data_IF_144579124773
#
_entry.id   IF_144579124773
#
_cell.length_a   1.000
_cell.length_b   1.000
_cell.length_c   1.000
_cell.angle_alpha   90.00
_cell.angle_beta   90.00
_cell.angle_gamma   90.00
#
_symmetry.space_group_name_H-M   'P 1'
#
loop_
_entity.id
_entity.type
_entity.pdbx_description
1 polymer ?
#
# COMPACT_ATOMS: atom_id res chain seq x y z
N UNK A 1 -3.52 41.39 -51.62
CA UNK A 1 -4.78 41.04 -50.31
C UNK A 1 -4.65 39.39 -50.80
N UNK A 2 -3.72 38.44 -49.48
CA UNK A 2 -3.32 37.15 -49.98
C UNK A 2 -3.66 36.21 -48.66
N UNK A 3 -4.82 35.69 -48.18
CA UNK A 3 -5.49 35.05 -47.09
C UNK A 3 -3.86 34.97 -45.63
N UNK A 4 -4.78 35.47 -44.71
CA UNK A 4 -4.39 35.45 -43.91
C UNK A 4 -4.24 33.65 -43.13
N UNK A 5 -3.69 32.68 -43.22
CA UNK A 5 -3.97 31.54 -42.95
C UNK A 5 -2.34 31.09 -41.98
N UNK A 6 -2.35 31.63 -41.00
CA UNK A 6 -1.54 30.92 -39.99
C UNK A 6 -2.15 29.54 -39.25
N UNK A 7 -1.51 28.60 -39.79
CA UNK A 7 -2.01 27.66 -39.35
C UNK A 7 -1.01 27.05 -38.16
N UNK A 8 -1.37 27.76 -36.84
CA UNK A 8 -0.92 27.57 -35.63
C UNK A 8 -1.09 25.62 -35.19
N UNK A 9 -0.24 25.40 -35.39
CA UNK A 9 -0.23 23.50 -35.31
C UNK A 9 0.04 23.74 -33.84
N UNK A 10 -0.83 23.58 -33.00
CA UNK A 10 -0.68 22.90 -31.45
C UNK A 10 -0.55 21.60 -31.26
N UNK A 11 0.92 21.39 -31.20
CA UNK A 11 2.02 20.68 -30.45
C UNK A 11 1.36 20.35 -28.83
N UNK A 12 0.02 19.66 -28.70
CA UNK A 12 -0.29 19.22 -27.64
C UNK A 12 0.49 17.94 -27.43
N UNK A 13 1.64 19.03 -26.15
CA UNK A 13 3.11 17.62 -25.94
C UNK A 13 1.84 17.08 -24.67
N UNK A 14 1.75 15.62 -24.80
CA UNK A 14 1.02 14.81 -23.76
C UNK A 14 2.13 14.52 -22.79
N UNK A 15 2.23 15.32 -21.56
CA UNK A 15 3.27 14.86 -20.92
C UNK A 15 2.29 14.08 -20.24
N UNK A 16 2.93 12.56 -19.87
CA UNK A 16 2.46 11.57 -18.90
C UNK A 16 3.18 12.45 -17.62
N UNK A 17 2.35 13.01 -16.88
CA UNK A 17 2.20 13.77 -15.41
C UNK A 17 2.25 12.49 -14.27
N UNK A 18 3.56 11.97 -14.43
CA UNK A 18 4.07 10.99 -13.45
C UNK A 18 3.30 11.30 -11.81
N UNK A 19 2.60 11.62 -11.14
CA UNK A 19 1.93 11.91 -9.84
C UNK A 19 3.11 10.88 -9.21
N UNK A 20 4.24 11.63 -8.22
CA UNK A 20 4.83 10.79 -7.44
C UNK A 20 4.23 11.62 -6.39
N UNK A 21 3.56 10.60 -5.68
CA UNK A 21 3.26 10.52 -4.03
C UNK A 21 4.70 10.42 -3.36
N UNK A 22 5.04 11.36 -2.78
CA UNK A 22 6.07 11.57 -1.84
C UNK A 22 5.71 10.53 -0.71
N UNK A 23 6.70 9.33 -0.44
CA UNK A 23 6.01 9.04 0.85
C UNK A 23 6.46 9.79 1.68
N UNK A 24 6.28 10.30 3.21
CA UNK A 24 6.71 10.51 4.04
C UNK A 24 7.27 9.93 5.14
N UNK A 25 8.37 10.06 5.23
CA UNK A 25 9.04 9.35 6.61
C UNK A 25 8.33 9.22 7.32
N UNK A 26 7.89 8.03 7.43
CA UNK A 26 7.14 7.70 8.80
C UNK A 26 7.35 7.07 10.02
N UNK A 27 7.77 7.74 11.36
CA UNK A 27 8.66 7.14 12.31
C UNK A 27 7.67 5.63 12.73
N UNK A 28 9.12 5.05 12.90
CA UNK A 28 9.00 3.33 12.92
C UNK A 28 8.22 3.22 14.84
N UNK A 29 6.71 2.84 14.94
CA UNK A 29 6.08 3.26 15.77
C UNK A 29 5.88 1.03 16.41
N UNK A 30 5.78 1.05 17.54
CA UNK A 30 5.01 -0.38 18.37
C UNK A 30 3.76 0.15 18.83
N UNK A 31 2.75 0.15 18.16
CA UNK A 31 1.47 0.88 18.70
C UNK A 31 0.62 -0.07 19.84
N UNK A 32 0.20 -0.10 20.98
CA UNK A 32 -0.80 -0.34 21.99
C UNK A 32 -1.85 -0.36 21.35
N UNK A 33 -2.47 0.24 20.42
CA UNK A 33 -3.85 0.97 20.00
C UNK A 33 -3.52 1.24 18.87
N UNK A 34 -5.19 1.01 18.09
CA UNK A 34 -5.54 1.23 16.43
C UNK A 34 -4.36 2.68 16.11
N UNK A 35 -3.57 1.96 15.26
CA UNK A 35 -2.36 3.15 14.12
C UNK A 35 -3.28 3.53 13.18
N UNK A 36 -3.46 5.09 12.82
CA UNK A 36 -3.59 5.14 11.82
C UNK A 36 -2.64 5.75 11.04
N UNK A 37 -2.67 5.07 9.56
CA UNK A 37 -1.72 5.70 8.34
C UNK A 37 -2.17 6.20 7.42
N UNK A 38 -1.50 7.60 7.46
CA UNK A 38 -1.20 8.09 6.16
C UNK A 38 -0.30 7.82 5.61
N UNK A 39 -0.22 7.39 4.48
CA UNK A 39 0.94 7.45 3.38
C UNK A 39 1.20 8.75 2.54
N UNK A 40 0.52 9.00 2.00
CA UNK A 40 0.49 10.42 1.29
C UNK A 40 0.80 11.62 2.02
N UNK A 41 0.57 12.04 3.33
CA UNK A 41 0.54 12.98 4.53
C UNK A 41 -0.15 14.00 4.17
N UNK A 42 -1.30 13.64 3.45
CA UNK A 42 -2.84 14.71 3.22
C UNK A 42 -3.84 14.69 4.38
N UNK A 43 -3.71 13.86 5.58
CA UNK A 43 -4.29 14.55 6.85
C UNK A 43 -5.63 13.46 6.48
N UNK A 44 -5.97 12.73 5.73
CA UNK A 44 -7.02 11.71 5.44
C UNK A 44 -6.14 10.06 6.04
N UNK A 45 -7.01 9.36 6.54
CA UNK A 45 -6.29 8.25 7.29
C UNK A 45 -6.67 7.60 6.08
N UNK A 46 -5.82 6.64 5.55
CA UNK A 46 -5.60 5.93 4.31
C UNK A 46 -5.80 4.45 4.92
N UNK A 47 -5.04 4.11 6.02
CA UNK A 47 -5.12 2.66 6.37
C UNK A 47 -5.45 2.71 7.85
N UNK A 48 -6.10 1.89 8.42
CA UNK A 48 -6.06 1.37 10.28
C UNK A 48 -5.94 0.02 10.44
N UNK A 49 -4.38 0.07 10.62
CA UNK A 49 -3.83 -1.03 11.80
C UNK A 49 -4.41 -1.03 13.11
N UNK A 50 -5.29 -2.20 13.88
CA UNK A 50 -5.32 -2.19 14.79
C UNK A 50 -5.54 -3.82 15.26
N UNK A 51 -5.82 -3.45 16.44
CA UNK A 51 -5.91 -4.63 17.37
C UNK A 51 -7.63 -4.91 17.82
N UNK A 52 -8.32 -6.09 16.82
CA UNK A 52 -9.92 -5.97 16.88
C UNK A 52 -10.31 -6.80 18.19
N UNK A 53 -9.19 -7.63 18.72
CA UNK A 53 -9.49 -8.30 20.14
C UNK A 53 -7.87 -8.02 20.29
N UNK A 54 -7.87 -8.71 21.70
CA UNK A 54 -6.20 -8.45 22.23
C UNK A 54 -4.92 -8.90 21.31
N UNK A 55 -5.60 -10.01 20.99
CA UNK A 55 -4.37 -10.84 20.13
C UNK A 55 -4.56 -10.73 18.13
N UNK A 56 -5.36 -10.33 17.77
CA UNK A 56 -5.71 -9.84 15.96
C UNK A 56 -5.81 -8.91 15.55
N UNK A 57 -4.95 -8.94 15.13
CA UNK A 57 -4.45 -7.53 13.92
C UNK A 57 -4.90 -7.56 13.19
N UNK A 58 -5.83 -6.47 12.53
CA UNK A 58 -6.01 -5.93 11.66
C UNK A 58 -5.35 -5.00 10.90
N UNK A 59 -5.50 -5.07 9.15
CA UNK A 59 -5.49 -3.89 7.93
C UNK A 59 -6.85 -3.49 7.99
N UNK A 60 -7.47 -2.31 8.06
CA UNK A 60 -8.87 -2.01 7.38
C UNK A 60 -8.69 -0.92 6.98
N UNK A 61 -8.12 -0.49 5.19
CA UNK A 61 -8.38 0.02 4.72
C UNK A 61 -9.28 0.94 4.17
N UNK A 62 -9.06 2.73 4.36
CA UNK A 62 -10.07 3.51 4.31
C UNK A 62 -10.67 3.84 2.94
N UNK A 63 -11.84 4.43 2.81
CA UNK A 63 -11.99 4.76 1.33
C UNK A 63 -12.38 3.85 0.18
N UNK A 64 -11.73 3.99 -0.41
CA UNK A 64 -11.33 2.87 -1.58
C UNK A 64 -9.71 2.45 -2.26
N UNK A 65 -9.20 2.78 -0.83
CA UNK A 65 -7.56 2.23 -0.71
C UNK A 65 -7.82 0.69 -0.59
N UNK A 66 -6.97 -0.70 -0.75
CA UNK A 66 -7.24 -1.64 -0.62
C UNK A 66 -5.73 -2.38 -0.23
N UNK A 67 -5.82 -3.12 0.05
CA UNK A 67 -4.48 -4.38 0.80
C UNK A 67 -4.28 -5.43 -0.21
N UNK A 68 -3.59 -6.11 -0.51
CA UNK A 68 -3.70 -7.80 -1.56
C UNK A 68 -3.22 -8.90 -0.27
N UNK A 69 -4.33 -9.02 -0.75
CA UNK A 69 -4.50 -10.49 -0.12
C UNK A 69 -4.83 -11.71 -0.17
N UNK A 70 -5.33 -12.92 0.37
CA UNK A 70 -6.15 -14.31 -0.04
C UNK A 70 -7.59 -13.96 0.63
N UNK A 71 -8.57 -14.98 0.25
CA UNK A 71 -9.47 -15.00 1.01
C UNK A 71 -9.87 -16.45 1.23
N UNK A 72 -9.71 -17.50 2.44
CA UNK A 72 -9.46 -18.69 2.77
C UNK A 72 -10.73 -18.61 3.72
N UNK A 73 -11.71 -20.11 4.17
CA UNK A 73 -12.60 -20.16 5.06
C UNK A 73 -13.37 -19.09 5.56
N UNK A 74 -14.11 -18.08 4.79
CA UNK A 74 -14.36 -16.56 4.80
C UNK A 74 -13.51 -16.04 5.70
N UNK A 75 -12.49 -15.85 5.43
CA UNK A 75 -11.57 -14.73 6.10
C UNK A 75 -10.55 -14.27 4.77
N UNK A 76 -10.30 -12.77 5.26
CA UNK A 76 -9.95 -11.86 4.53
C UNK A 76 -8.11 -12.02 4.80
N UNK A 77 -7.45 -12.23 4.27
CA UNK A 77 -5.95 -12.60 5.16
C UNK A 77 -4.52 -12.16 4.04
N UNK A 78 -4.27 -10.72 4.55
CA UNK A 78 -3.27 -9.72 3.78
C UNK A 78 -2.08 -10.80 3.55
N UNK A 79 -1.44 -10.78 2.50
CA UNK A 79 -0.29 -11.43 2.16
C UNK A 79 0.50 -10.87 3.36
N UNK A 80 1.59 -11.20 3.80
CA UNK A 80 3.08 -11.30 4.24
C UNK A 80 4.11 -11.35 3.55
N UNK A 81 4.60 -10.29 2.32
CA UNK A 81 5.31 -10.39 1.45
C UNK A 81 6.76 -10.32 1.54
N UNK A 82 7.53 -10.70 1.13
CA UNK A 82 9.46 -10.63 1.02
C UNK A 82 9.12 -9.65 0.48
N UNK A 83 10.46 -9.07 0.63
CA UNK A 83 11.17 -7.72 -0.05
C UNK A 83 11.21 -7.55 -1.62
N UNK A 84 11.68 -9.48 -2.26
CA UNK A 84 12.01 -9.14 -3.63
C UNK A 84 10.85 -9.28 -4.67
N UNK A 85 9.57 -9.08 -3.93
CA UNK A 85 8.31 -9.32 -4.21
C UNK A 85 7.64 -8.04 -5.04
N UNK A 86 7.59 -7.45 -6.12
CA UNK A 86 7.08 -6.51 -7.01
C UNK A 86 5.59 -6.47 -6.75
N UNK A 87 5.28 -5.05 -6.45
CA UNK A 87 3.69 -5.34 -6.72
C UNK A 87 3.53 -4.05 -7.71
N UNK A 88 2.44 -4.27 -8.41
CA UNK A 88 1.78 -3.82 -9.58
C UNK A 88 -0.10 -4.12 -9.51
N UNK A 89 -0.38 -3.65 -10.20
CA UNK A 89 -2.25 -3.69 -10.70
C UNK A 89 -1.92 -5.26 -10.93
N UNK A 90 -1.19 -5.75 -11.75
CA UNK A 90 -1.37 -7.26 -11.60
C UNK A 90 -0.92 -8.46 -10.74
N UNK A 91 -0.85 -7.57 -9.14
CA UNK A 91 -1.00 -8.70 -8.04
C UNK A 91 -2.35 -9.31 -7.82
N UNK A 92 -2.52 -10.17 -7.19
CA UNK A 92 -3.59 -10.95 -6.87
C UNK A 92 -4.82 -9.51 -6.01
N UNK A 93 -5.71 -10.19 -5.81
CA UNK A 93 -6.95 -9.83 -5.28
C UNK A 93 -6.84 -8.65 -4.29
N UNK A 94 -7.27 -7.20 -4.96
CA UNK A 94 -7.31 -6.42 -3.90
C UNK A 94 -8.46 -6.21 -3.00
N UNK A 95 -8.41 -6.03 -1.75
CA UNK A 95 -9.83 -5.78 -1.05
C UNK A 95 -9.53 -4.44 -0.22
N UNK A 96 -11.11 -4.30 -0.53
CA UNK A 96 -10.79 -2.46 0.70
C UNK A 96 -11.61 -2.28 1.40
N UNK A 97 -12.42 -1.47 1.83
CA UNK A 97 -12.45 -0.74 3.49
C UNK A 97 -14.12 -1.82 3.24
N UNK A 98 -14.79 -2.61 2.57
CA UNK A 98 -15.76 -3.60 3.08
C UNK A 98 -15.14 -4.96 3.19
N UNK A 99 -13.83 -5.00 3.24
CA UNK A 99 -13.36 -6.32 3.36
C UNK A 99 -11.98 -6.44 4.03
N UNK A 100 -12.17 -6.09 5.38
CA UNK A 100 -10.78 -6.00 6.30
C UNK A 100 -10.07 -6.96 6.09
N UNK A 101 -8.76 -6.76 6.08
CA UNK A 101 -7.55 -8.01 6.19
C UNK A 101 -7.43 -8.58 7.75
N UNK A 102 -7.49 -9.78 8.34
CA UNK A 102 -6.81 -10.37 9.34
C UNK A 102 -5.49 -10.80 8.87
N UNK A 103 -4.60 -9.94 9.61
CA UNK A 103 -3.67 -10.24 9.29
C UNK A 103 -3.05 -10.89 10.32
N UNK A 104 -3.13 -10.89 11.53
CA UNK A 104 -2.76 -12.44 12.51
C UNK A 104 -3.63 -12.32 13.49
N UNK A 105 -4.21 -13.56 14.09
CA UNK A 105 -5.13 -13.93 15.14
C UNK A 105 -4.33 -14.86 15.61
N UNK A 106 -4.10 -14.67 17.36
CA UNK A 106 -3.93 -15.86 18.55
C UNK A 106 -2.21 -16.14 18.03
N UNK A 107 -2.33 -17.56 17.36
CA UNK A 107 -0.76 -17.94 17.22
C UNK A 107 -1.07 -18.70 16.11
N UNK A 108 -2.17 -18.68 15.19
CA UNK A 108 -1.99 -19.48 13.77
C UNK A 108 -3.00 -19.12 12.59
N UNK A 109 -3.75 -18.04 12.66
CA UNK A 109 -4.78 -17.45 12.01
C UNK A 109 -3.64 -16.72 11.49
N UNK A 110 -3.70 -16.39 10.16
CA UNK A 110 -3.19 -15.23 9.39
C UNK A 110 -1.83 -15.53 8.73
N UNK A 111 -1.20 -14.59 7.77
CA UNK A 111 0.02 -14.99 7.48
C UNK A 111 1.18 -14.17 7.91
N UNK A 112 0.57 -13.45 9.20
CA UNK A 112 1.44 -12.17 9.62
C UNK A 112 2.13 -12.97 11.30
N UNK A 113 1.53 -14.06 11.64
CA UNK A 113 1.60 -14.66 12.74
C UNK A 113 2.95 -14.73 13.30
N UNK A 114 3.67 -14.75 14.04
CA UNK A 114 5.46 -14.36 14.26
C UNK A 114 6.06 -13.74 13.03
N UNK A 115 5.73 -12.91 12.28
CA UNK A 115 6.31 -12.87 11.46
C UNK A 115 7.03 -11.51 11.38
N UNK A 116 8.20 -11.24 10.81
CA UNK A 116 9.22 -10.29 10.78
C UNK A 116 10.06 -9.86 9.38
N UNK A 117 10.03 -8.03 9.57
CA UNK A 117 10.57 -7.70 8.09
C UNK A 117 9.72 -8.26 6.90
N UNK A 118 8.37 -8.26 7.07
CA UNK A 118 7.57 -8.89 5.83
C UNK A 118 7.21 -7.11 5.49
N UNK A 119 6.43 -7.33 4.16
CA UNK A 119 5.62 -6.14 3.62
C UNK A 119 4.30 -6.55 3.20
N UNK A 120 3.49 -5.33 3.70
CA UNK A 120 2.01 -5.26 3.12
C UNK A 120 1.88 -4.82 1.93
N UNK A 121 1.09 -5.18 1.43
CA UNK A 121 0.97 -4.25 0.06
C UNK A 121 -0.17 -3.51 -0.41
N UNK A 122 -0.06 -2.79 -0.37
CA UNK A 122 -0.77 -1.38 -0.35
C UNK A 122 -1.51 -0.92 -1.70
N UNK A 123 -2.57 -0.40 -2.17
CA UNK A 123 -3.31 0.15 -2.68
C UNK A 123 -3.60 1.24 -2.32
N UNK A 124 -3.16 2.79 -2.83
CA UNK A 124 -3.65 3.93 -2.66
C UNK A 124 -4.56 4.70 -3.56
N UNK A 125 -5.67 4.97 -3.39
CA UNK A 125 -6.48 5.83 -4.36
C UNK A 125 -6.72 7.95 -4.00
N UNK A 126 -6.17 8.09 -5.10
CA UNK A 126 -6.36 9.73 -4.43
C UNK A 126 -6.65 10.02 -6.08
N UNK A 127 -8.04 11.06 -5.25
CA UNK A 127 -9.17 10.84 -6.54
C UNK A 127 -9.28 10.00 -7.81
N UNK A 128 -9.06 10.11 -9.02
CA UNK A 128 -8.90 8.93 -10.13
C UNK A 128 -7.81 8.42 -10.19
N UNK A 129 -6.68 8.65 -9.44
CA UNK A 129 -5.43 8.41 -9.36
C UNK A 129 -4.91 6.76 -8.75
N UNK A 130 -4.06 5.74 -9.00
CA UNK A 130 -3.58 4.85 -8.43
C UNK A 130 -2.46 4.69 -8.18
N UNK A 131 -2.09 4.32 -6.84
CA UNK A 131 -0.67 4.21 -6.54
C UNK A 131 -0.33 3.23 -5.59
N UNK A 132 0.36 2.62 -5.37
CA UNK A 132 0.84 1.30 -4.86
C UNK A 132 1.90 1.08 -4.09
N UNK A 133 1.88 1.02 -2.68
CA UNK A 133 3.34 0.48 -2.22
C UNK A 133 3.26 -0.47 -1.12
N UNK A 134 4.64 -0.74 -0.11
CA UNK A 134 4.34 -1.39 1.31
C UNK A 134 4.78 -0.62 2.03
N UNK A 135 4.16 -1.23 3.41
CA UNK A 135 4.37 -1.00 4.66
C UNK A 135 5.21 -2.25 5.49
N UNK A 136 5.90 -1.99 5.86
CA UNK A 136 6.70 -3.32 6.51
C UNK A 136 6.53 -3.18 8.10
N UNK A 137 6.25 -4.66 8.58
CA UNK A 137 5.62 -4.80 9.84
C UNK A 137 6.23 -6.04 10.56
N UNK A 138 6.86 -5.51 11.55
CA UNK A 138 7.36 -7.38 12.64
C UNK A 138 5.60 -7.60 13.62
N UNK A 139 5.20 -8.70 13.60
CA UNK A 139 4.14 -9.18 14.41
C UNK A 139 4.21 -10.23 15.08
N UNK A 140 3.74 -10.38 16.74
CA UNK A 140 4.52 -11.42 17.19
C UNK A 140 3.97 -12.42 17.16
N UNK A 141 4.60 -13.81 17.65
CA UNK A 141 3.95 -14.94 17.60
C UNK A 141 2.35 -15.09 18.34
N UNK A 142 1.86 -14.26 19.03
CA UNK A 142 1.18 -13.95 20.03
C UNK A 142 -0.37 -13.66 19.37
N UNK A 143 0.26 -12.27 18.65
CA UNK A 143 -0.50 -11.43 17.97
C UNK A 143 -0.93 -10.37 18.42
N UNK A 144 -0.26 -9.88 19.76
CA UNK A 144 -0.73 -9.27 20.60
C UNK A 144 0.18 -8.00 20.41
N UNK A 145 1.16 -7.70 19.58
CA UNK A 145 1.98 -6.49 19.57
C UNK A 145 2.13 -6.27 18.00
N UNK A 146 2.65 -5.59 17.53
CA UNK A 146 2.98 -5.34 15.99
C UNK A 146 3.77 -4.17 16.19
N UNK A 147 5.36 -3.63 15.15
CA UNK A 147 5.98 -3.10 14.98
C UNK A 147 5.76 -2.60 13.79
N UNK A 148 5.40 -1.32 13.15
CA UNK A 148 5.44 -1.22 11.99
C UNK A 148 6.56 -0.41 11.27
N UNK A 149 7.45 -0.33 10.24
CA UNK A 149 8.05 0.55 9.94
C UNK A 149 8.00 0.98 8.45
N UNK A 150 8.24 2.43 8.71
CA UNK A 150 8.29 2.58 6.68
C UNK A 150 8.76 3.80 6.62
N UNK A 151 10.64 2.29 6.02
CA UNK A 151 11.88 3.65 6.28
C UNK A 151 11.89 3.60 4.45
N UNK A 152 11.99 5.28 4.52
CA UNK A 152 12.45 5.37 2.80
C UNK A 152 13.68 5.05 2.61
N UNK A 153 14.02 4.34 1.99
CA UNK A 153 14.68 3.23 1.36
C UNK A 153 15.98 4.15 0.27
N UNK A 154 16.75 4.55 0.20
CA UNK A 154 17.55 4.49 -0.98
C UNK A 154 17.58 4.16 -1.74
N UNK A 155 17.83 2.47 -1.21
CA UNK A 155 18.09 1.48 -2.74
C UNK A 155 16.89 0.95 -3.26
N UNK A 156 15.54 1.26 -3.03
CA UNK A 156 14.47 0.65 -3.44
C UNK A 156 13.92 2.35 -4.21
N UNK A 157 14.34 2.10 -5.51
CA UNK A 157 13.20 3.22 -6.19
C UNK A 157 11.86 3.17 -6.46
N UNK A 158 11.40 4.20 -5.64
CA UNK A 158 10.32 4.01 -4.75
C UNK A 158 8.86 4.81 -6.11
N UNK A 159 8.91 3.62 -6.64
CA UNK A 159 8.27 3.56 -8.09
C UNK A 159 6.66 3.44 -7.36
N UNK A 160 6.12 4.16 -7.17
CA UNK A 160 4.06 4.25 -7.60
C UNK A 160 4.50 4.45 -9.37
N UNK A 161 4.47 2.97 -9.70
CA UNK A 161 3.91 2.92 -11.14
C UNK A 161 2.93 3.55 -11.91
N UNK A 162 2.79 4.33 -12.34
CA UNK A 162 1.38 4.66 -13.00
C UNK A 162 1.42 4.10 -14.70
N UNK A 163 0.44 3.06 -14.63
CA UNK A 163 0.21 1.96 -16.04
C UNK A 163 1.27 1.08 -15.90
N UNK A 164 0.68 -0.09 -16.25
CA UNK A 164 0.40 -1.43 -16.80
C UNK A 164 1.12 -2.13 -17.10
N UNK A 165 2.44 -1.58 -17.36
CA UNK A 165 3.75 -2.79 -18.18
C UNK A 165 4.80 -2.96 -16.88
N UNK A 166 4.95 -3.94 -15.75
CA UNK A 166 5.98 -4.62 -15.13
C UNK A 166 7.17 -3.18 -14.16
N UNK A 167 6.77 -3.37 -13.28
CA UNK A 167 8.06 -2.98 -12.59
C UNK A 167 9.06 -3.51 -12.97
N UNK A 168 10.28 -3.18 -13.58
CA UNK A 168 11.30 -3.72 -13.95
C UNK A 168 12.37 -3.05 -12.66
N UNK A 169 12.93 -4.01 -11.92
CA UNK A 169 14.09 -3.54 -10.96
C UNK A 169 15.45 -2.88 -11.81
N UNK A 170 15.34 -1.26 -11.35
CA UNK A 170 16.73 -1.01 -12.07
C UNK A 170 17.66 -1.07 -11.10
N UNK A 171 18.92 -1.41 -10.95
CA UNK A 171 20.41 -1.28 -9.65
C UNK A 171 20.76 -0.01 -9.91
#
# INVERSE_FOLDING_TARGET
MASLCCLLILFVFNSRLYSQIIYTDIPDATPNATYPLDLNNDSIVDFLIQFDSIDKVMCKPQNNNAYSGNFVGGVHLPWALSADISICDTMATWYDSNNPGTMAWGTSIGYWVGETNKYLALKLIVGTNTYYGWARFDVTTTSTSFTIRITPTREYPKYLHTDGTNARRYY
#
